data_IF_482653698485
#
_entry.id   IF_482653698485
#
_cell.length_a   1.000
_cell.length_b   1.000
_cell.length_c   1.000
_cell.angle_alpha   90.00
_cell.angle_beta   90.00
_cell.angle_gamma   90.00
#
_symmetry.space_group_name_H-M   'P 1'
#
loop_
_entity.id
_entity.type
_entity.pdbx_description
1 polymer ?
#
# COMPACT_ATOMS: atom_id res chain seq x y z
N UNK A 1 3.90 7.34 0.30
CA UNK A 1 3.25 6.89 1.15
C UNK A 1 2.03 6.20 0.77
N UNK A 2 1.86 4.63 0.65
CA UNK A 2 0.46 4.37 0.29
C UNK A 2 -0.25 3.89 1.38
N UNK A 3 -1.11 5.04 1.47
CA UNK A 3 -2.30 4.41 2.26
C UNK A 3 -3.59 3.79 1.42
N UNK A 4 -4.27 2.63 2.69
CA UNK A 4 -5.54 2.36 2.72
C UNK A 4 -6.43 3.11 1.86
N UNK A 5 -7.58 2.65 1.13
CA UNK A 5 -9.21 3.40 0.92
C UNK A 5 -9.49 3.39 2.51
N UNK A 6 -9.29 2.85 3.58
CA UNK A 6 -9.66 2.86 4.84
C UNK A 6 -9.01 4.32 5.39
N UNK A 7 -8.08 4.35 5.30
CA UNK A 7 -7.11 5.63 5.95
C UNK A 7 -7.35 6.63 5.08
N UNK A 8 -7.16 6.43 3.51
CA UNK A 8 -7.41 7.87 2.91
C UNK A 8 -8.37 8.71 2.42
N UNK A 9 -9.58 7.64 2.60
CA UNK A 9 -10.86 8.29 1.85
C UNK A 9 -12.13 8.04 3.20
N UNK A 10 -11.88 7.39 4.22
CA UNK A 10 -12.88 7.00 5.01
C UNK A 10 -12.55 7.72 6.19
N UNK A 11 -10.84 7.60 6.78
CA UNK A 11 -10.80 9.09 7.48
C UNK A 11 -11.15 8.44 8.83
N UNK A 12 -10.83 6.97 9.24
CA UNK A 12 -11.55 6.64 10.75
C UNK A 12 -13.23 7.12 10.97
N UNK A 13 -14.02 8.07 9.96
CA UNK A 13 -15.44 8.19 10.27
C UNK A 13 -15.95 6.77 10.78
N UNK A 14 -16.90 7.19 11.92
CA UNK A 14 -18.33 6.74 12.60
C UNK A 14 -19.63 6.75 11.56
N UNK A 15 -20.08 6.00 11.14
CA UNK A 15 -21.33 5.80 10.40
C UNK A 15 -22.33 5.36 11.32
N UNK A 16 -23.74 6.63 11.32
CA UNK A 16 -24.97 5.96 12.50
C UNK A 16 -26.12 5.18 11.52
N UNK A 17 -25.84 4.89 10.10
CA UNK A 17 -26.50 4.13 9.70
C UNK A 17 -25.90 3.05 8.35
N UNK A 18 -26.20 1.99 8.33
CA UNK A 18 -25.78 0.81 7.25
C UNK A 18 -25.59 2.07 5.77
N UNK A 19 -26.90 2.43 5.27
CA UNK A 19 -26.72 3.16 4.39
C UNK A 19 -25.99 4.54 3.89
N UNK A 20 -25.61 5.44 5.67
CA UNK A 20 -24.60 6.16 5.23
C UNK A 20 -23.26 5.69 5.07
N UNK A 21 -22.88 4.18 5.64
CA UNK A 21 -21.26 3.71 5.57
C UNK A 21 -21.84 3.08 3.86
N UNK A 22 -22.63 2.74 3.51
CA UNK A 22 -22.33 1.94 2.09
C UNK A 22 -22.50 3.08 1.26
N UNK A 23 -23.23 4.34 0.96
CA UNK A 23 -22.88 5.55 0.09
C UNK A 23 -21.39 5.95 0.35
N UNK A 24 -20.97 5.96 1.39
CA UNK A 24 -19.24 6.52 1.99
C UNK A 24 -18.46 5.67 1.26
N UNK A 25 -18.63 3.99 1.00
CA UNK A 25 -18.12 3.09 0.54
C UNK A 25 -17.64 3.50 -1.14
N UNK A 26 -18.87 3.43 -0.94
CA UNK A 26 -19.41 3.44 -2.53
C UNK A 26 -18.42 4.97 -3.36
N UNK A 27 -18.84 6.18 -2.63
CA UNK A 27 -17.71 6.97 -3.20
C UNK A 27 -16.34 6.99 -2.88
N UNK A 28 -16.21 5.96 -2.01
CA UNK A 28 -14.78 6.24 -1.53
C UNK A 28 -14.04 4.76 -2.40
N UNK A 29 -14.94 3.90 -3.48
CA UNK A 29 -14.76 3.24 -4.19
C UNK A 29 -14.40 3.94 -5.54
N UNK A 30 -15.31 4.60 -5.80
CA UNK A 30 -15.29 5.49 -7.46
C UNK A 30 -14.19 6.20 -7.63
N UNK A 31 -14.31 7.30 -6.72
CA UNK A 31 -12.32 8.16 -5.77
C UNK A 31 -11.35 7.38 -5.96
N UNK A 32 -11.10 6.19 -5.51
CA UNK A 32 -9.98 5.77 -5.64
C UNK A 32 -9.82 5.12 -7.07
N UNK A 33 -10.90 4.49 -7.83
CA UNK A 33 -10.61 3.93 -9.02
C UNK A 33 -10.20 4.88 -10.30
N UNK A 34 -11.45 6.07 -10.10
CA UNK A 34 -11.21 7.66 -11.11
C UNK A 34 -10.11 8.64 -10.98
N UNK A 35 -9.87 8.97 -9.44
CA UNK A 35 -9.13 10.23 -9.52
C UNK A 35 -8.10 9.69 -9.06
N UNK A 36 -7.60 8.63 -8.45
CA UNK A 36 -6.27 8.46 -7.40
C UNK A 36 -5.30 7.23 -8.55
N UNK A 37 -4.14 8.96 -9.53
CA UNK A 37 -2.95 7.80 -9.64
C UNK A 37 -1.95 7.66 -8.83
N UNK A 38 -1.77 6.40 -8.96
CA UNK A 38 -1.00 5.76 -8.03
C UNK A 38 0.63 5.14 -8.72
N UNK A 39 2.02 4.65 -7.87
CA UNK A 39 3.15 4.65 -8.49
C UNK A 39 2.94 2.82 -9.05
N UNK A 40 1.62 1.62 -8.00
CA UNK A 40 1.44 0.97 -8.55
C UNK A 40 0.78 0.31 -10.11
N UNK A 41 0.42 1.66 -10.33
CA UNK A 41 -0.68 1.41 -12.02
C UNK A 41 0.30 2.60 -12.45
N UNK A 42 1.56 2.84 -12.39
CA UNK A 42 2.33 3.42 -12.94
C UNK A 42 1.86 5.07 -13.20
N UNK A 43 1.28 5.69 -11.70
CA UNK A 43 0.63 6.75 -11.80
C UNK A 43 -0.75 7.11 -12.99
N UNK A 44 -1.22 6.03 -13.44
CA UNK A 44 -2.52 5.96 -13.61
C UNK A 44 -3.32 5.86 -12.94
N UNK A 45 -4.81 6.13 -12.58
CA UNK A 45 -5.87 5.52 -11.77
C UNK A 45 -5.76 4.03 -12.35
N UNK A 46 -6.66 3.38 -11.26
CA UNK A 46 -7.00 1.81 -11.73
C UNK A 46 -7.53 1.42 -12.89
N UNK A 47 -8.91 2.65 -12.95
CA UNK A 47 -9.52 2.59 -13.76
C UNK A 47 -8.67 2.38 -15.45
N UNK A 48 -7.85 3.73 -15.35
CA UNK A 48 -6.90 3.69 -16.88
C UNK A 48 -6.00 2.59 -17.02
N UNK A 49 -5.08 2.07 -15.85
CA UNK A 49 -4.25 1.14 -16.07
C UNK A 49 -5.08 -0.56 -16.22
N UNK A 50 -6.29 -0.44 -15.86
CA UNK A 50 -7.26 -1.30 -16.33
C UNK A 50 -7.63 -1.60 -18.17
N UNK A 51 -7.86 -0.73 -18.46
CA UNK A 51 -7.91 -0.12 -19.86
C UNK A 51 -6.63 -0.19 -20.96
N UNK A 52 -5.66 -0.19 -20.00
CA UNK A 52 -4.17 -0.17 -20.78
C UNK A 52 -3.80 -1.86 -21.22
N UNK A 53 -3.11 -2.04 -22.44
CA UNK A 53 -2.57 -3.77 -22.81
C UNK A 53 -0.95 -3.57 -22.80
N UNK A 54 -0.71 -4.23 -22.01
CA UNK A 54 0.96 -4.35 -22.19
C UNK A 54 1.56 -4.59 -20.37
N UNK A 55 2.66 -4.76 -20.26
CA UNK A 55 3.45 -4.62 -19.49
C UNK A 55 3.36 -3.24 -18.64
N UNK A 56 2.67 -3.03 -17.35
CA UNK A 56 3.50 -1.95 -16.50
C UNK A 56 4.75 -2.27 -15.81
N UNK A 57 5.65 -0.83 -15.56
CA UNK A 57 6.84 -1.05 -15.48
C UNK A 57 6.68 -1.04 -14.11
N UNK A 58 7.15 -2.37 -13.48
CA UNK A 58 7.54 -2.33 -11.60
C UNK A 58 8.33 -2.02 -11.27
N UNK A 59 8.07 -0.47 -10.47
CA UNK A 59 8.52 0.22 -10.27
C UNK A 59 8.95 0.23 -8.52
N UNK A 60 8.92 -1.39 -8.02
CA UNK A 60 8.98 -1.91 -6.92
C UNK A 60 10.37 -2.21 -6.59
N UNK A 61 10.97 -1.44 -5.89
CA UNK A 61 12.37 -1.95 -5.92
C UNK A 61 13.19 -3.69 -5.07
N UNK A 62 13.52 -4.24 -5.81
CA UNK A 62 13.57 -5.44 -4.93
C UNK A 62 14.43 -5.30 -4.27
N UNK A 63 14.30 -5.89 -2.96
CA UNK A 63 14.76 -6.12 -1.94
C UNK A 63 16.02 -6.69 -2.38
N UNK A 64 17.53 -5.69 -1.77
CA UNK A 64 18.44 -6.55 -2.42
C UNK A 64 18.28 -7.26 -0.89
N UNK A 65 18.86 -8.83 -1.03
CA UNK A 65 18.99 -9.81 -0.53
C UNK A 65 19.98 -9.51 0.69
N UNK A 66 19.39 -9.71 1.40
CA UNK A 66 20.37 -9.17 2.91
C UNK A 66 21.66 -10.35 2.76
N UNK A 67 22.96 -9.60 2.82
CA UNK A 67 24.13 -10.50 2.76
C UNK A 67 23.78 -11.13 3.54
N UNK A 68 24.40 -12.43 3.93
CA UNK A 68 25.10 -13.13 5.08
C UNK A 68 25.99 -12.36 5.85
N UNK A 69 26.76 -11.61 5.96
CA UNK A 69 27.29 -10.81 6.82
C UNK A 69 26.44 -10.09 7.72
N UNK A 70 25.29 -9.61 6.85
CA UNK A 70 24.48 -8.34 7.45
C UNK A 70 23.78 -9.03 8.25
N UNK A 71 23.20 -10.34 8.05
CA UNK A 71 22.53 -11.30 9.15
C UNK A 71 23.49 -11.99 10.41
N UNK A 72 24.55 -12.47 9.96
CA UNK A 72 25.21 -12.98 11.24
C UNK A 72 25.89 -11.56 12.18
N UNK A 73 25.94 -10.50 11.88
CA UNK A 73 26.24 -8.99 11.89
C UNK A 73 25.37 -8.83 13.07
N UNK A 74 24.01 -9.41 12.25
CA UNK A 74 22.52 -8.87 13.43
C UNK A 74 22.58 -10.23 14.53
N UNK A 75 22.37 -11.39 13.84
CA UNK A 75 22.25 -12.01 15.06
C UNK A 75 23.46 -12.14 15.92
N UNK A 76 24.55 -11.89 16.14
CA UNK A 76 26.10 -11.41 17.10
C UNK A 76 25.62 -10.13 18.11
N UNK A 77 25.12 -8.96 17.40
CA UNK A 77 24.08 -8.25 17.90
C UNK A 77 23.24 -8.47 18.73
N UNK A 78 21.86 -9.69 18.83
CA UNK A 78 20.95 -9.86 18.91
C UNK A 78 21.27 -10.69 20.44
N UNK A 79 22.53 -11.43 20.55
CA UNK A 79 23.05 -12.84 21.22
C UNK A 79 23.71 -11.59 22.59
N UNK A 80 24.53 -10.70 22.25
CA UNK A 80 24.94 -9.85 23.09
C UNK A 80 24.33 -8.83 23.51
N UNK A 81 22.91 -8.48 23.19
CA UNK A 81 22.02 -7.51 23.98
C UNK A 81 21.01 -8.89 25.00
N UNK A 82 20.96 -9.92 24.10
CA UNK A 82 20.09 -10.90 25.31
C UNK A 82 20.91 -11.63 26.49
N UNK A 83 22.46 -11.17 26.50
CA UNK A 83 22.98 -11.87 27.26
C UNK A 83 23.77 -11.10 28.61
N UNK A 84 22.84 -9.82 28.79
CA UNK A 84 23.29 -9.01 30.35
C UNK A 84 22.03 -9.05 30.93
#
# INVERSE_FOLDING_TARGET
MMYSIKESMLGNREFFTFEAAEEAICQAIVKYNDLRPHGGCNYHTPAQAHQMEGELGRRWRKRKPRSMEKIQEKESILVTLNGC
#
